data_IF_294218562848
#
_entry.id   IF_294218562848
#
_cell.length_a   1.000
_cell.length_b   1.000
_cell.length_c   1.000
_cell.angle_alpha   90.00
_cell.angle_beta   90.00
_cell.angle_gamma   90.00
#
_symmetry.space_group_name_H-M   'P 1'
#
loop_
_entity.id
_entity.type
_entity.pdbx_description
1 polymer ?
#
# COMPACT_ATOMS: atom_id res chain seq x y z
N UNK A 1 1.68 25.77 2.08
CA UNK A 1 1.23 24.85 3.49
C UNK A 1 2.38 23.45 2.74
N UNK A 2 3.51 23.37 3.21
CA UNK A 2 4.09 22.39 3.28
C UNK A 2 3.46 21.06 3.28
N UNK A 3 3.14 20.41 2.10
CA UNK A 3 2.43 18.89 2.27
C UNK A 3 2.88 17.44 2.73
N UNK A 4 2.29 17.73 3.77
CA UNK A 4 3.18 17.26 5.20
C UNK A 4 3.37 15.62 4.68
N UNK A 5 3.74 14.88 3.64
CA UNK A 5 3.72 13.80 3.86
C UNK A 5 4.39 12.84 4.82
N UNK A 6 5.37 13.57 5.27
CA UNK A 6 6.36 13.24 6.70
C UNK A 6 5.22 12.52 7.28
N UNK A 7 3.92 12.55 7.63
CA UNK A 7 2.77 11.98 8.33
C UNK A 7 2.93 11.02 7.98
N UNK A 8 2.86 10.05 6.81
CA UNK A 8 3.05 8.82 6.27
C UNK A 8 3.88 7.72 7.41
N UNK A 9 5.10 8.72 7.63
CA UNK A 9 6.31 7.91 8.47
C UNK A 9 5.86 6.87 9.48
N UNK A 10 5.70 5.56 9.90
CA UNK A 10 5.32 5.26 10.29
C UNK A 10 5.18 3.34 10.44
N UNK A 11 4.44 2.61 11.11
CA UNK A 11 4.18 1.33 10.92
C UNK A 11 2.38 1.44 10.63
N UNK A 12 1.99 0.66 10.50
CA UNK A 12 0.74 0.35 10.24
C UNK A 12 0.17 -0.89 9.85
N UNK A 13 -0.94 -1.19 9.97
CA UNK A 13 -1.74 -2.24 9.76
C UNK A 13 -3.15 -1.89 9.47
N UNK A 14 -3.52 -3.27 7.95
CA UNK A 14 -4.73 -2.80 7.65
C UNK A 14 -6.18 -2.75 8.66
N UNK A 15 -6.84 -1.86 8.82
CA UNK A 15 -8.34 -2.14 9.73
C UNK A 15 -9.56 -2.66 8.64
N UNK A 16 -9.46 -3.91 9.44
CA UNK A 16 -10.40 -4.91 8.84
C UNK A 16 -12.14 -4.61 8.94
N UNK A 17 -12.04 -4.06 9.92
CA UNK A 17 -13.46 -3.23 9.96
C UNK A 17 -14.06 -2.76 8.84
N UNK A 18 -13.00 -1.84 7.89
CA UNK A 18 -13.06 -1.11 6.26
C UNK A 18 -12.90 -1.66 5.29
N UNK A 19 -13.35 -2.63 5.14
CA UNK A 19 -12.76 -3.52 3.66
C UNK A 19 -13.63 -3.26 2.56
N UNK A 20 -13.85 -2.51 1.77
CA UNK A 20 -14.57 -2.36 0.60
C UNK A 20 -13.47 -3.47 -0.44
N UNK A 21 -13.86 -4.17 -1.35
CA UNK A 21 -13.40 -4.70 -1.85
C UNK A 21 -12.36 -5.53 -1.79
N UNK A 22 -11.47 -5.66 -1.05
CA UNK A 22 -10.60 -5.89 -0.50
C UNK A 22 -9.84 -7.58 -0.94
N UNK A 23 -10.92 -8.14 -0.75
CA UNK A 23 -10.52 -10.15 -1.94
C UNK A 23 -10.01 -9.82 -2.43
N UNK A 24 -9.95 -8.71 -3.94
CA UNK A 24 -9.94 -8.71 -4.81
C UNK A 24 -8.59 -8.06 -5.14
N UNK A 25 -8.60 -7.36 -4.50
CA UNK A 25 -6.93 -6.32 -3.70
C UNK A 25 -6.24 -7.58 -3.62
N UNK A 26 -6.39 -8.35 -2.60
CA UNK A 26 -5.69 -9.31 -2.37
C UNK A 26 -5.57 -10.90 -3.44
N UNK A 27 -6.64 -11.13 -4.33
CA UNK A 27 -6.08 -11.93 -6.00
C UNK A 27 -5.06 -11.47 -6.28
N UNK A 28 -5.61 -10.15 -6.63
CA UNK A 28 -4.28 -9.33 -7.83
C UNK A 28 -3.36 -9.07 -7.52
N UNK A 29 -2.90 -9.64 -5.77
CA UNK A 29 -1.56 -9.38 -5.35
C UNK A 29 -1.28 -11.27 -5.76
N UNK A 30 -1.69 -12.26 -6.11
CA UNK A 30 -1.60 -13.44 -6.25
C UNK A 30 -1.82 -14.16 -5.07
N UNK A 31 -2.12 -13.67 -4.28
CA UNK A 31 -2.73 -14.57 -3.02
C UNK A 31 -3.66 -15.39 -3.28
N UNK A 32 -3.35 -16.95 -3.08
CA UNK A 32 -4.25 -17.93 -3.20
C UNK A 32 -5.66 -17.98 -2.49
N UNK A 33 -6.78 -18.41 -3.46
CA UNK A 33 -8.20 -18.73 -2.55
C UNK A 33 -7.78 -18.74 -0.69
N UNK A 34 -7.42 -19.92 -0.51
CA UNK A 34 -7.16 -20.64 0.75
C UNK A 34 -7.12 -19.27 1.51
N UNK A 35 -5.79 -18.69 1.47
CA UNK A 35 -4.90 -17.65 1.79
C UNK A 35 -5.66 -16.41 1.84
N UNK A 36 -6.65 -15.97 1.33
CA UNK A 36 -7.59 -14.91 0.89
C UNK A 36 -8.73 -15.26 2.24
N UNK A 37 -8.93 -16.74 1.89
CA UNK A 37 -10.15 -16.90 2.85
C UNK A 37 -9.83 -16.40 4.77
N UNK A 38 -8.72 -17.25 4.91
CA UNK A 38 -7.85 -16.96 6.22
C UNK A 38 -7.51 -15.80 6.44
N UNK A 39 -7.19 -14.44 5.47
CA UNK A 39 -6.90 -13.14 5.81
C UNK A 39 -8.23 -12.72 6.20
N UNK A 40 -9.46 -12.83 5.72
CA UNK A 40 -10.75 -12.83 5.92
C UNK A 40 -10.86 -12.84 7.13
N UNK A 41 -11.13 -14.17 7.68
CA UNK A 41 -11.49 -14.94 8.92
C UNK A 41 -10.67 -14.64 10.13
N UNK A 42 -9.36 -14.43 10.05
CA UNK A 42 -8.62 -14.03 11.29
C UNK A 42 -8.18 -12.56 11.11
N UNK A 43 -8.77 -11.62 10.24
CA UNK A 43 -8.01 -10.42 9.72
C UNK A 43 -6.62 -10.18 10.05
N UNK A 44 -5.87 -10.65 9.20
CA UNK A 44 -4.24 -10.94 9.73
C UNK A 44 -3.92 -10.21 8.39
N UNK A 45 -3.32 -9.33 8.42
CA UNK A 45 -2.58 -8.26 7.73
C UNK A 45 -0.70 -8.19 8.09
N UNK A 46 -0.36 -8.40 7.27
CA UNK A 46 1.02 -7.47 8.15
C UNK A 46 1.16 -6.03 8.34
N UNK A 47 2.20 -5.81 9.16
CA UNK A 47 2.95 -4.46 9.14
C UNK A 47 3.57 -4.11 7.97
N UNK A 48 3.20 -2.92 7.68
CA UNK A 48 3.47 -1.85 6.69
C UNK A 48 4.18 -0.58 7.56
N UNK A 49 5.44 -0.23 7.10
CA UNK A 49 6.53 0.42 7.54
C UNK A 49 6.50 1.46 6.39
N UNK A 50 6.27 2.80 6.47
CA UNK A 50 6.86 3.88 5.85
C UNK A 50 7.96 4.69 6.41
N UNK A 51 8.86 5.16 5.01
CA UNK A 51 9.82 5.96 5.72
C UNK A 51 10.24 7.27 5.16
N UNK A 52 9.60 8.20 5.08
CA UNK A 52 9.60 9.28 4.26
C UNK A 52 10.64 10.23 4.59
N UNK A 53 11.58 10.21 3.78
CA UNK A 53 12.56 11.37 3.75
C UNK A 53 13.13 12.09 2.61
N UNK A 54 12.52 13.75 2.76
CA UNK A 54 11.94 14.47 1.55
C UNK A 54 11.19 14.34 0.85
N UNK A 55 12.00 13.97 -0.51
CA UNK A 55 11.21 13.14 -1.46
C UNK A 55 11.13 11.52 -1.82
N UNK A 56 12.05 10.89 -1.10
CA UNK A 56 12.13 9.58 -0.59
C UNK A 56 11.22 8.94 -0.04
N UNK A 57 10.69 7.54 -0.47
CA UNK A 57 9.48 6.74 0.55
C UNK A 57 10.40 5.38 0.46
N UNK A 58 10.62 4.89 1.98
CA UNK A 58 11.01 3.66 2.06
C UNK A 58 9.69 2.91 2.37
N UNK A 59 9.31 2.27 1.62
CA UNK A 59 8.38 0.78 2.14
C UNK A 59 9.01 -0.16 2.48
N UNK A 60 8.19 -1.17 3.45
CA UNK A 60 9.02 -2.16 4.23
C UNK A 60 7.57 -3.32 5.25
N UNK A 61 7.72 -4.83 4.49
CA UNK A 61 6.38 -5.36 4.75
C UNK A 61 7.06 -6.16 5.79
N UNK A 62 6.15 -6.09 7.01
CA UNK A 62 6.49 -7.66 7.84
C UNK A 62 5.65 -8.18 7.98
N UNK A 63 5.32 -9.54 7.06
CA UNK A 63 5.15 -10.73 8.17
C UNK A 63 4.54 -11.48 9.04
N UNK A 64 6.09 -11.55 9.59
CA UNK A 64 6.39 -11.73 10.99
C UNK A 64 6.96 -10.52 11.53
N UNK A 65 6.80 -9.83 12.55
CA UNK A 65 7.32 -8.64 13.05
C UNK A 65 8.88 -9.55 13.75
N UNK A 66 9.28 -10.20 13.93
CA UNK A 66 10.25 -10.76 14.80
C UNK A 66 11.29 -11.49 13.74
N UNK A 67 10.98 -11.03 11.91
CA UNK A 67 11.80 -11.58 10.90
C UNK A 67 12.28 -9.97 10.26
N UNK A 68 13.12 -10.42 8.98
CA UNK A 68 13.53 -9.59 8.25
C UNK A 68 12.33 -9.20 7.84
N UNK A 69 12.32 -7.65 6.55
CA UNK A 69 10.75 -7.41 6.01
C UNK A 69 10.98 -8.47 4.81
N UNK A 70 9.74 -8.74 4.39
CA UNK A 70 9.53 -9.60 3.48
C UNK A 70 9.36 -8.82 2.18
N UNK A 71 9.28 -7.51 1.97
CA UNK A 71 9.18 -6.59 1.07
C UNK A 71 10.14 -5.67 1.75
N UNK A 72 11.40 -4.77 0.85
CA UNK A 72 12.00 -3.74 1.53
C UNK A 72 12.45 -2.61 0.07
N UNK A 73 11.35 -1.91 -0.41
CA UNK A 73 12.46 -1.28 -1.55
C UNK A 73 12.40 0.67 -1.59
N UNK A 74 13.05 1.47 -1.76
CA UNK A 74 12.93 2.62 -1.79
C UNK A 74 11.90 3.50 -2.93
N UNK A 75 11.33 4.44 -3.21
CA UNK A 75 10.64 5.00 -4.49
C UNK A 75 11.11 6.81 -3.78
N UNK A 76 11.19 6.96 -5.42
CA UNK A 76 11.73 8.73 -5.71
C UNK A 76 10.65 9.23 -5.48
N UNK A 77 9.60 10.04 -5.43
CA UNK A 77 8.88 10.74 -5.62
C UNK A 77 8.92 11.53 -7.42
N UNK A 78 8.25 11.28 -8.30
CA UNK A 78 8.69 11.27 -9.90
C UNK A 78 9.17 10.83 -10.30
N UNK A 79 9.43 9.83 -9.69
CA UNK A 79 10.31 9.41 -10.50
C UNK A 79 10.35 7.08 -10.92
N UNK A 80 10.10 6.72 -12.05
CA UNK A 80 9.01 5.48 -12.46
C UNK A 80 10.50 4.35 -11.89
N UNK A 81 10.20 3.46 -10.81
CA UNK A 81 11.45 2.72 -10.53
C UNK A 81 10.39 0.94 -11.06
N UNK A 82 11.67 0.36 -11.34
CA UNK A 82 11.06 -1.19 -11.31
C UNK A 82 11.48 -2.33 -9.82
N UNK A 83 10.37 -2.61 -9.39
CA UNK A 83 10.86 -3.22 -7.92
C UNK A 83 9.90 -4.68 -7.76
N UNK A 84 10.55 -5.25 -6.93
CA UNK A 84 10.08 -6.79 -6.60
C UNK A 84 9.09 -6.85 -5.92
N UNK A 85 7.91 -6.96 -6.11
CA UNK A 85 6.83 -7.01 -4.59
C UNK A 85 6.90 -8.45 -4.88
N UNK A 86 6.61 -8.98 -3.37
CA UNK A 86 6.15 -10.42 -2.87
C UNK A 86 4.83 -11.05 -3.58
N UNK A 87 4.73 -12.26 -4.27
CA UNK A 87 3.26 -12.00 -4.88
C UNK A 87 2.84 -11.52 -5.77
N UNK A 88 3.36 -10.32 -6.04
CA UNK A 88 3.21 -9.66 -7.26
C UNK A 88 4.12 -9.83 -8.54
N UNK A 89 5.45 -10.34 -8.33
CA UNK A 89 6.55 -10.59 -9.26
C UNK A 89 7.26 -8.84 -9.45
N UNK A 90 8.22 -8.82 -10.82
CA UNK A 90 8.15 -7.38 -10.95
C UNK A 90 7.12 -6.85 -11.34
N UNK A 91 7.71 -5.49 -11.20
CA UNK A 91 6.38 -4.26 -11.10
C UNK A 91 7.03 -2.94 -11.54
N UNK A 92 6.54 -2.14 -12.04
CA UNK A 92 7.03 -0.81 -12.50
C UNK A 92 5.96 0.01 -11.72
N UNK A 93 6.85 1.02 -10.39
CA UNK A 93 6.01 1.46 -9.98
C UNK A 93 6.31 3.44 -10.03
N UNK A 94 5.44 4.47 -10.15
CA UNK A 94 5.78 5.58 -10.00
C UNK A 94 4.49 6.34 -8.97
N UNK A 95 5.33 6.89 -7.70
CA UNK A 95 4.67 7.85 -7.24
C UNK A 95 4.98 9.60 -7.28
N UNK A 96 3.28 10.34 -7.19
CA UNK A 96 3.50 11.18 -7.52
C UNK A 96 2.92 12.11 -6.45
N UNK A 97 2.77 13.17 -6.87
CA UNK A 97 1.76 14.06 -5.44
C UNK A 97 0.62 15.09 -6.71
N UNK A 98 -0.63 14.71 -5.97
CA UNK A 98 -1.58 15.58 -7.19
C UNK A 98 -1.35 16.60 -6.52
N UNK A 99 -2.60 17.81 -7.41
CA UNK A 99 -2.41 19.38 -7.23
C UNK A 99 -3.20 19.98 -5.50
N UNK A 100 -3.86 18.70 -5.03
CA UNK A 100 -4.17 18.82 -3.26
C UNK A 100 -2.63 18.09 -2.64
N UNK A 101 -1.72 17.49 -2.89
CA UNK A 101 -0.51 17.11 -2.18
C UNK A 101 -0.76 15.34 -1.60
N UNK A 102 -1.93 14.77 -2.22
CA UNK A 102 -1.82 13.52 -2.25
C UNK A 102 -1.20 12.44 -2.60
N UNK A 103 -0.53 11.48 -2.45
CA UNK A 103 0.10 10.57 -2.80
C UNK A 103 -0.99 9.62 -3.81
N UNK A 104 -0.12 9.89 -4.87
CA UNK A 104 -0.33 9.08 -6.28
C UNK A 104 0.00 8.11 -6.78
N UNK A 105 0.44 6.54 -6.70
CA UNK A 105 0.96 5.58 -6.95
C UNK A 105 0.60 4.98 -7.75
N UNK A 106 1.21 4.90 -9.06
CA UNK A 106 0.50 3.87 -9.83
C UNK A 106 1.70 2.94 -10.08
N UNK A 107 1.02 1.69 -10.25
CA UNK A 107 1.72 0.24 -10.83
C UNK A 107 1.59 -0.38 -11.65
N UNK A 108 2.00 -0.57 -12.33
CA UNK A 108 1.81 -1.31 -13.83
C UNK A 108 2.28 -2.71 -13.49
N UNK A 109 1.59 -3.52 -14.22
CA UNK A 109 1.53 -5.40 -14.22
C UNK A 109 1.77 -5.47 -15.45
N UNK A 110 1.61 -7.04 -16.01
CA UNK A 110 1.12 -7.33 -17.00
C UNK A 110 -0.19 -7.56 -17.37
N UNK A 111 -0.83 -7.77 -16.02
CA UNK A 111 -2.44 -7.83 -15.35
C UNK A 111 -2.86 -6.86 -15.63
N UNK A 112 -2.40 -5.28 -16.02
CA UNK A 112 -2.85 -3.77 -15.81
C UNK A 112 -2.38 -2.90 -14.95
N UNK A 113 -3.00 -2.22 -15.00
CA UNK A 113 -2.65 -0.81 -13.71
C UNK A 113 -3.43 -0.88 -12.57
N UNK A 114 -2.65 -0.67 -11.55
CA UNK A 114 -3.44 -0.72 -9.99
C UNK A 114 -3.06 1.41 -9.83
N UNK A 115 -3.70 1.82 -9.66
CA UNK A 115 -3.62 3.30 -9.18
C UNK A 115 -4.22 3.70 -7.55
N UNK A 116 -3.20 3.91 -6.80
CA UNK A 116 -3.38 4.04 -5.33
C UNK A 116 -3.36 5.89 -5.24
N UNK A 117 -4.35 6.23 -4.34
CA UNK A 117 -4.70 7.42 -3.91
C UNK A 117 -4.25 7.09 -2.35
N UNK A 118 -3.88 8.17 -1.87
CA UNK A 118 -3.23 8.08 -0.06
C UNK A 118 -3.57 9.09 0.83
N UNK A 119 -4.14 9.18 1.74
CA UNK A 119 -4.32 10.67 1.64
C UNK A 119 -4.54 9.91 3.55
N UNK A 120 -3.64 11.55 4.47
CA UNK A 120 -4.04 10.90 6.30
C UNK A 120 -5.18 11.61 6.91
N UNK A 121 -5.97 11.16 7.02
CA UNK A 121 -7.48 11.30 7.79
C UNK A 121 -7.24 11.90 8.72
N UNK A 122 -8.54 12.75 9.02
CA UNK A 122 -8.81 13.78 10.27
C UNK A 122 -7.98 12.64 11.77
N UNK A 123 -8.04 11.25 11.81
CA UNK A 123 -7.70 10.71 12.84
C UNK A 123 -6.41 10.09 12.33
N UNK A 124 -5.53 10.68 11.64
CA UNK A 124 -3.63 10.46 11.34
C UNK A 124 -4.16 9.30 10.69
N UNK A 125 -4.70 8.45 10.26
CA UNK A 125 -4.56 7.13 9.69
C UNK A 125 -5.01 7.30 8.33
N UNK A 126 -4.03 6.52 7.56
CA UNK A 126 -4.13 6.60 5.82
C UNK A 126 -5.27 6.20 5.67
N UNK A 127 -5.70 6.86 4.75
CA UNK A 127 -7.04 5.99 3.73
C UNK A 127 -6.56 6.18 2.29
N UNK A 128 -6.53 4.82 2.12
CA UNK A 128 -6.26 4.73 0.44
C UNK A 128 -7.49 4.36 -0.16
N UNK A 129 -7.61 5.00 -1.38
CA UNK A 129 -8.67 4.54 -2.65
C UNK A 129 -7.24 3.83 -3.75
N UNK A 130 -7.81 2.41 -4.09
CA UNK A 130 -6.98 1.71 -4.72
C UNK A 130 -7.62 1.38 -5.90
N UNK A 131 -7.93 2.37 -7.08
CA UNK A 131 -8.31 1.39 -8.37
C UNK A 131 -7.81 0.52 -8.93
N UNK A 132 -8.48 -0.66 -9.06
CA UNK A 132 -8.23 -1.94 -9.30
C UNK A 132 -8.42 -2.05 -11.16
N UNK A 133 -7.66 -2.84 -12.10
CA UNK A 133 -7.65 -3.31 -13.08
C UNK A 133 -9.02 -3.47 -14.06
N UNK A 134 -10.09 -4.34 -12.71
CA UNK A 134 -11.23 -4.13 -13.15
C UNK A 134 -12.12 -3.20 -13.13
N UNK A 135 -11.32 -2.25 -12.63
CA UNK A 135 -12.36 -0.87 -12.84
C UNK A 135 -12.98 -1.01 -11.20
N UNK A 136 -12.73 -1.61 -10.27
CA UNK A 136 -13.68 -1.31 -9.08
C UNK A 136 -12.54 -0.79 -8.51
N UNK A 137 -13.03 0.19 -7.27
CA UNK A 137 -12.05 0.65 -6.00
C UNK A 137 -11.87 -0.42 -4.91
N UNK A 138 -10.77 -0.56 -4.40
CA UNK A 138 -10.81 -1.00 -2.96
C UNK A 138 -10.19 -0.13 -2.03
N UNK A 139 -11.10 0.37 -0.90
CA UNK A 139 -10.63 1.12 -0.11
C UNK A 139 -9.72 0.13 0.87
N UNK A 140 -8.88 1.00 1.68
CA UNK A 140 -7.82 0.18 2.61
C UNK A 140 -7.72 1.76 4.17
N UNK A 141 -8.16 1.39 5.13
CA UNK A 141 -7.81 2.37 5.81
C UNK A 141 -6.59 1.74 6.76
N UNK A 142 -5.51 2.10 7.44
CA UNK A 142 -4.52 1.72 7.85
C UNK A 142 -4.64 2.11 9.57
N UNK A 143 -4.02 1.52 10.55
CA UNK A 143 -4.29 1.63 11.73
C UNK A 143 -2.86 1.59 12.32
N UNK A 144 -2.28 2.73 13.33
CA UNK A 144 -0.84 2.66 13.38
C UNK A 144 -0.44 1.65 14.44
N UNK A 145 0.41 0.68 14.19
CA UNK A 145 1.03 0.02 15.48
C UNK A 145 2.04 0.47 16.16
N UNK A 146 1.85 0.22 17.48
CA UNK A 146 2.89 0.40 18.65
C UNK A 146 4.18 0.09 18.65
#
# INVERSE_FOLDING_TARGET
MEKDISQLTGRWRQDHSQNENYDEFLRLHGLSRFVRFMVKLFKISPIEEYIVNGNQITYRQYTNPNRPPSADFTLTIGQPENIYMPGAGQVQTVVDLDEYGRLVTRTKKESGEMITTGRIDSKGQPDLSILLPSGKTCRRVLQRVQ
#
